data_IF_422334541578
#
_entry.id   IF_422334541578
#
_cell.length_a   1.000
_cell.length_b   1.000
_cell.length_c   1.000
_cell.angle_alpha   90.00
_cell.angle_beta   90.00
_cell.angle_gamma   90.00
#
_symmetry.space_group_name_H-M   'P 1'
#
loop_
_entity.id
_entity.type
_entity.pdbx_description
1 polymer ?
#
# COMPACT_ATOMS: atom_id res chain seq x y z
N UNK A 1 17.55 -16.22 -22.81
CA UNK A 1 17.31 -17.05 -24.33
C UNK A 1 17.14 -16.27 -25.11
N UNK A 2 17.30 -15.01 -25.99
CA UNK A 2 17.21 -13.69 -26.67
C UNK A 2 18.60 -13.36 -27.28
N UNK A 3 19.53 -13.40 -26.41
CA UNK A 3 20.86 -13.29 -27.30
C UNK A 3 21.73 -14.43 -28.38
N UNK A 4 20.96 -15.45 -28.18
CA UNK A 4 21.09 -16.34 -29.62
C UNK A 4 20.35 -16.17 -30.71
N UNK A 5 19.18 -15.50 -30.97
CA UNK A 5 18.92 -14.90 -32.30
C UNK A 5 19.50 -14.02 -32.80
N UNK A 6 20.16 -12.64 -31.93
CA UNK A 6 20.99 -11.92 -32.86
C UNK A 6 22.19 -12.32 -33.64
N UNK A 7 22.85 -13.32 -32.97
CA UNK A 7 23.86 -13.73 -33.77
C UNK A 7 23.37 -15.05 -34.09
N UNK A 8 22.18 -15.61 -34.88
CA UNK A 8 21.82 -16.39 -35.75
C UNK A 8 22.49 -16.06 -37.50
N UNK A 9 22.45 -16.98 -38.06
CA UNK A 9 23.29 -17.46 -39.14
C UNK A 9 21.75 -16.29 -40.17
N UNK A 10 20.80 -16.10 -40.20
CA UNK A 10 19.60 -15.74 -40.65
C UNK A 10 20.20 -14.20 -40.46
N UNK A 11 20.41 -13.50 -39.05
CA UNK A 11 20.63 -12.28 -39.21
C UNK A 11 21.93 -11.45 -39.13
N UNK A 12 22.51 -12.64 -39.66
CA UNK A 12 23.74 -12.34 -40.86
C UNK A 12 23.70 -12.00 -42.25
N UNK A 13 22.89 -12.82 -42.41
CA UNK A 13 22.16 -12.35 -43.68
C UNK A 13 21.20 -11.73 -43.90
N UNK A 14 21.04 -10.95 -43.29
CA UNK A 14 19.78 -9.86 -43.37
C UNK A 14 20.10 -9.30 -42.63
N UNK A 15 20.28 -7.99 -42.57
CA UNK A 15 20.53 -6.81 -42.16
C UNK A 15 19.29 -5.96 -41.30
N UNK A 16 18.44 -5.72 -41.78
CA UNK A 16 16.93 -5.61 -41.38
C UNK A 16 16.29 -6.53 -40.76
N UNK A 17 16.40 -7.87 -40.52
CA UNK A 17 15.82 -9.04 -38.88
C UNK A 17 16.75 -8.80 -38.22
N UNK A 18 18.24 -8.55 -38.69
CA UNK A 18 18.89 -8.29 -37.35
C UNK A 18 18.56 -6.82 -36.94
N UNK A 19 18.44 -5.67 -37.58
CA UNK A 19 18.03 -4.42 -36.95
C UNK A 19 16.48 -4.67 -36.11
N UNK A 20 15.47 -5.03 -36.71
CA UNK A 20 14.62 -5.64 -36.16
C UNK A 20 14.61 -6.65 -34.72
N UNK A 21 15.74 -7.25 -34.83
CA UNK A 21 15.65 -8.57 -33.79
C UNK A 21 16.53 -7.25 -32.35
N UNK A 22 17.44 -6.35 -33.10
CA UNK A 22 17.98 -5.57 -32.08
C UNK A 22 16.94 -4.98 -31.46
N UNK A 23 16.24 -4.27 -31.89
CA UNK A 23 15.18 -3.13 -31.60
C UNK A 23 14.37 -3.94 -31.07
N UNK A 24 13.75 -5.06 -30.70
CA UNK A 24 13.42 -5.94 -30.05
C UNK A 24 13.89 -5.81 -28.38
N UNK A 25 15.05 -6.42 -28.48
CA UNK A 25 15.72 -6.92 -27.36
C UNK A 25 16.22 -5.82 -26.89
N UNK A 26 16.45 -4.36 -27.38
CA UNK A 26 16.34 -3.33 -26.98
C UNK A 26 15.19 -2.16 -26.32
N UNK A 27 13.83 -2.80 -26.15
CA UNK A 27 12.47 -2.73 -26.09
C UNK A 27 12.69 -3.36 -24.60
N UNK A 28 12.49 -4.98 -25.30
CA UNK A 28 12.68 -5.58 -23.77
C UNK A 28 13.44 -4.98 -22.55
N UNK A 29 14.45 -5.39 -22.80
CA UNK A 29 15.47 -5.03 -22.09
C UNK A 29 15.34 -3.87 -21.34
N UNK A 30 14.05 -2.79 -21.79
CA UNK A 30 14.10 -1.27 -21.71
C UNK A 30 12.64 -1.71 -20.74
N UNK A 31 11.70 -2.34 -20.99
CA UNK A 31 10.52 -3.04 -20.31
C UNK A 31 11.14 -3.31 -19.11
N UNK A 32 11.82 -4.29 -19.27
CA UNK A 32 12.63 -4.92 -18.00
C UNK A 32 12.76 -3.94 -16.70
N UNK A 33 13.46 -3.23 -17.30
CA UNK A 33 14.27 -1.92 -16.35
C UNK A 33 13.27 -0.89 -15.44
N UNK A 34 12.00 -1.23 -16.78
CA UNK A 34 10.84 0.27 -16.00
C UNK A 34 10.11 -0.75 -14.75
N UNK A 35 9.79 -2.07 -15.09
CA UNK A 35 9.40 -2.90 -14.33
C UNK A 35 9.73 -2.98 -12.84
N UNK A 36 11.37 -2.77 -12.82
CA UNK A 36 12.68 -2.68 -11.65
C UNK A 36 12.44 -1.53 -11.04
N UNK A 37 12.26 -0.32 -11.78
CA UNK A 37 11.96 1.16 -11.21
C UNK A 37 10.78 1.26 -10.61
N UNK A 38 9.33 0.68 -11.18
CA UNK A 38 7.75 0.76 -10.79
C UNK A 38 8.20 -0.40 -9.55
N UNK A 39 8.20 -0.98 -9.59
CA UNK A 39 8.01 -1.91 -8.36
C UNK A 39 9.26 -1.20 -6.91
N UNK A 40 10.30 -0.22 -7.61
CA UNK A 40 10.85 0.35 -6.17
C UNK A 40 10.09 1.80 -5.94
N UNK A 41 9.23 2.51 -6.89
CA UNK A 41 8.11 3.66 -6.72
C UNK A 41 7.21 2.81 -5.78
N UNK A 42 6.06 1.42 -5.89
CA UNK A 42 5.68 0.92 -5.59
C UNK A 42 6.00 0.80 -3.43
N UNK A 43 6.97 0.16 -3.42
CA UNK A 43 8.02 0.06 -2.62
C UNK A 43 7.66 1.21 -1.69
N UNK A 44 8.05 2.27 -2.11
CA UNK A 44 8.48 3.90 -1.74
C UNK A 44 6.96 4.04 -1.17
N UNK A 45 5.89 4.09 -2.12
CA UNK A 45 4.59 4.92 -2.26
C UNK A 45 3.45 4.31 -1.05
N UNK A 46 3.96 3.06 -1.08
CA UNK A 46 2.75 2.37 -0.52
C UNK A 46 3.35 1.13 0.35
N UNK A 47 4.10 0.04 0.64
CA UNK A 47 4.48 -0.79 1.13
C UNK A 47 5.05 -0.49 2.66
N UNK A 48 6.44 0.44 2.58
CA UNK A 48 7.25 1.05 3.12
C UNK A 48 6.44 2.13 4.01
N UNK A 49 5.25 2.47 4.00
CA UNK A 49 4.48 3.47 4.46
C UNK A 49 3.40 2.45 4.97
N UNK A 50 2.64 2.01 4.69
CA UNK A 50 1.97 0.67 5.84
C UNK A 50 2.92 -0.04 6.57
N UNK A 51 3.86 -0.52 6.19
CA UNK A 51 4.79 -0.96 7.18
C UNK A 51 4.56 -0.29 8.59
N UNK A 52 5.26 1.10 8.33
CA UNK A 52 5.64 1.91 9.38
C UNK A 52 4.37 2.31 10.05
N UNK A 53 2.96 2.80 9.72
CA UNK A 53 1.52 2.84 10.10
C UNK A 53 1.31 1.26 10.56
N UNK A 54 1.52 0.23 10.26
CA UNK A 54 1.45 -0.83 11.49
C UNK A 54 1.62 -0.40 12.85
N UNK A 55 2.79 0.46 13.44
CA UNK A 55 3.10 0.93 14.90
C UNK A 55 1.57 1.30 15.37
N UNK A 56 1.57 2.32 15.08
CA UNK A 56 0.02 2.86 15.08
C UNK A 56 -1.10 1.77 16.09
N UNK A 57 -1.22 1.03 15.07
CA UNK A 57 -2.68 0.13 15.58
C UNK A 57 -1.87 -0.98 16.53
N UNK A 58 -0.53 -1.08 16.88
CA UNK A 58 -0.14 -1.94 18.06
C UNK A 58 -0.44 -1.09 19.27
N UNK A 59 0.06 0.34 19.25
CA UNK A 59 -0.31 1.40 20.06
C UNK A 59 -1.99 1.76 20.33
N UNK A 60 -2.47 1.56 19.42
CA UNK A 60 -4.09 1.49 19.68
C UNK A 60 -4.44 0.18 20.93
N UNK A 61 -4.07 -0.74 20.12
CA UNK A 61 -4.26 -1.94 21.03
C UNK A 61 -4.24 -2.07 22.41
N UNK A 62 -2.72 -2.22 22.52
CA UNK A 62 -1.91 -1.26 23.78
C UNK A 62 -2.88 -0.52 24.84
N UNK A 63 -3.47 0.30 24.22
CA UNK A 63 -4.76 1.46 25.14
C UNK A 63 -6.09 0.98 24.97
N UNK A 64 -6.58 -0.01 24.37
CA UNK A 64 -7.93 -0.69 24.73
C UNK A 64 -7.32 -1.75 25.68
N UNK A 65 -6.19 -2.64 25.58
CA UNK A 65 -5.94 -3.66 26.24
C UNK A 65 -6.01 -2.97 28.08
N UNK A 66 -5.35 -1.78 27.93
CA UNK A 66 -5.04 -1.46 29.24
C UNK A 66 -6.50 -0.48 29.76
N UNK A 67 -7.47 0.19 29.55
CA UNK A 67 -8.43 -0.05 29.70
C UNK A 67 -9.67 -1.42 30.20
N UNK A 68 -9.33 -2.00 29.04
CA UNK A 68 -10.03 -3.75 29.49
C UNK A 68 -9.57 -4.07 30.87
N UNK A 69 -8.35 -3.99 30.93
CA UNK A 69 -7.74 -4.49 32.30
C UNK A 69 -8.19 -3.95 33.75
N UNK A 70 -7.92 -1.86 33.21
CA UNK A 70 -8.84 -1.43 34.17
C UNK A 70 -10.34 -1.92 34.50
N UNK A 71 -11.32 -2.44 33.69
CA UNK A 71 -12.35 -2.66 33.69
C UNK A 71 -12.48 -3.80 34.73
N UNK A 72 -11.72 -5.08 33.81
CA UNK A 72 -11.42 -6.24 34.97
C UNK A 72 -11.34 -6.27 35.96
N UNK A 73 -10.39 -5.52 36.63
CA UNK A 73 -9.88 -5.29 37.58
C UNK A 73 -11.22 -4.39 38.70
N UNK A 74 -11.83 -3.59 38.01
CA UNK A 74 -13.49 -2.51 38.66
C UNK A 74 -14.02 -3.84 39.07
N UNK A 75 -14.34 -5.02 38.33
CA UNK A 75 -15.42 -5.79 38.30
C UNK A 75 -14.72 -6.96 39.41
N UNK A 76 -13.70 -7.14 39.49
CA UNK A 76 -13.34 -8.29 40.20
C UNK A 76 -13.35 -7.52 41.76
N UNK A 77 -13.40 -6.60 42.31
CA UNK A 77 -13.05 -5.48 42.82
C UNK A 77 -14.44 -5.27 43.19
N UNK A 78 -15.36 -5.25 43.05
CA UNK A 78 -16.93 -4.87 43.12
C UNK A 78 -17.39 -6.08 43.99
N UNK A 79 -16.83 -7.31 42.66
CA UNK A 79 -17.77 -8.70 43.19
C UNK A 79 -16.84 -9.10 44.96
N UNK A 80 -15.70 -9.01 45.17
CA UNK A 80 -15.02 -8.82 46.15
C UNK A 80 -15.64 -7.93 47.50
N UNK A 81 -15.53 -7.17 47.09
CA UNK A 81 -16.87 -5.83 48.21
C UNK A 81 -18.00 -6.51 48.51
N UNK A 82 -18.96 -6.95 47.74
CA UNK A 82 -20.07 -7.45 47.83
C UNK A 82 -20.14 -9.15 48.56
N UNK A 83 -18.94 -9.46 48.20
CA UNK A 83 -18.69 -10.43 49.11
C UNK A 83 -18.22 -10.17 50.61
N UNK A 84 -17.56 -9.40 50.83
CA UNK A 84 -17.71 -9.22 52.25
C UNK A 84 -18.37 -8.27 52.99
N UNK A 85 -19.79 -7.58 52.10
CA UNK A 85 -20.95 -7.29 53.01
C UNK A 85 -21.59 -7.89 53.28
N UNK A 86 -21.66 -9.05 52.44
CA UNK A 86 -22.34 -10.13 52.92
C UNK A 86 -22.02 -11.20 54.60
N UNK A 87 -21.08 -10.56 54.77
CA UNK A 87 -20.27 -11.06 56.08
C UNK A 87 -20.83 -10.62 57.13
N UNK A 88 -20.76 -11.36 58.59
CA UNK A 88 -20.95 -11.02 59.75
C UNK A 88 -20.18 -9.61 59.35
N UNK A 89 -20.85 -8.74 60.87
CA UNK A 89 -20.07 -7.50 60.83
C UNK A 89 -19.67 -7.53 62.42
N UNK A 90 -18.10 -7.82 61.61
CA UNK A 90 -16.72 -8.01 62.94
C UNK A 90 -15.55 -6.77 62.18
N UNK A 91 -15.29 -6.38 63.23
CA UNK A 91 -14.06 -5.27 62.91
C UNK A 91 -13.08 -5.19 62.47
N UNK A 92 -12.52 -6.71 62.14
CA UNK A 92 -12.43 -7.24 61.14
C UNK A 92 -12.87 -6.94 59.55
N UNK A 93 -14.02 -7.74 59.51
CA UNK A 93 -14.46 -7.76 58.20
C UNK A 93 -15.11 -6.10 57.53
N UNK A 94 -15.32 -5.24 58.61
CA UNK A 94 -15.40 -4.24 58.07
C UNK A 94 -14.26 -2.98 58.05
N UNK A 95 -12.69 -3.30 58.73
CA UNK A 95 -11.96 -3.02 58.09
C UNK A 95 -11.19 -3.26 56.66
N UNK A 96 -11.46 -4.53 56.02
CA UNK A 96 -11.13 -5.52 55.01
C UNK A 96 -12.25 -4.87 53.97
N UNK A 97 -13.42 -4.57 54.65
CA UNK A 97 -14.29 -4.37 53.39
C UNK A 97 -14.10 -2.55 53.08
N UNK A 98 -13.83 -2.06 54.33
CA UNK A 98 -13.18 -0.69 53.80
C UNK A 98 -12.12 -0.34 52.49
N UNK A 99 -11.26 -1.52 53.14
CA UNK A 99 -9.68 -1.13 52.25
C UNK A 99 -10.23 -1.49 50.71
N UNK A 100 -10.70 -2.69 50.44
CA UNK A 100 -11.95 -3.10 49.53
C UNK A 100 -11.92 -1.90 48.60
N UNK A 101 -13.29 -1.53 49.64
CA UNK A 101 -13.90 -0.41 48.68
C UNK A 101 -12.75 1.03 48.48
N UNK A 102 -11.77 1.39 48.97
CA UNK A 102 -10.96 2.55 48.98
C UNK A 102 -10.21 2.09 47.38
N UNK A 103 -9.61 0.63 47.42
CA UNK A 103 -8.98 0.13 46.37
C UNK A 103 -10.13 -0.05 44.99
N UNK A 104 -11.36 -0.51 45.32
CA UNK A 104 -12.59 0.31 44.37
C UNK A 104 -12.80 1.54 43.45
N UNK A 105 -12.69 2.32 44.54
CA UNK A 105 -13.06 3.80 44.07
C UNK A 105 -11.44 4.12 42.95
N UNK A 106 -10.18 3.47 43.76
CA UNK A 106 -9.20 4.12 42.60
C UNK A 106 -9.17 3.50 41.41
N UNK A 107 -9.92 2.45 41.34
CA UNK A 107 -9.54 1.24 39.85
C UNK A 107 -10.87 2.06 39.31
N UNK A 108 -11.58 2.50 39.53
CA UNK A 108 -12.76 3.63 39.24
C UNK A 108 -12.58 4.37 38.44
N UNK A 109 -11.41 5.13 39.45
CA UNK A 109 -10.36 6.41 38.39
C UNK A 109 -9.98 6.30 37.74
N UNK A 110 -9.28 5.17 37.63
CA UNK A 110 -8.23 5.05 36.66
C UNK A 110 -8.99 4.48 35.37
N UNK A 111 -10.11 3.60 35.42
CA UNK A 111 -11.01 3.20 34.23
C UNK A 111 -11.39 4.67 33.79
N UNK A 112 -11.91 5.63 34.27
CA UNK A 112 -12.39 6.84 34.25
C UNK A 112 -11.31 7.23 33.01
N UNK A 113 -10.21 7.61 33.60
CA UNK A 113 -8.80 8.06 33.08
C UNK A 113 -8.45 7.40 32.14
N UNK A 114 -8.47 6.22 31.92
CA UNK A 114 -8.37 5.44 30.52
C UNK A 114 -9.10 5.53 29.48
N UNK A 115 -10.60 5.78 30.10
CA UNK A 115 -11.73 5.86 29.12
C UNK A 115 -11.74 7.38 28.64
N UNK A 116 -11.56 8.21 28.78
CA UNK A 116 -10.94 9.15 28.76
C UNK A 116 -10.08 9.56 27.85
N UNK A 117 -8.56 9.23 28.19
CA UNK A 117 -7.48 9.14 26.95
C UNK A 117 -8.26 8.50 25.71
N UNK A 118 -8.56 7.43 26.10
CA UNK A 118 -8.57 6.40 24.77
C UNK A 118 -9.89 7.26 23.72
N UNK A 119 -10.85 8.17 24.48
CA UNK A 119 -12.16 9.12 23.73
C UNK A 119 -11.58 10.05 23.21
N UNK A 120 -10.26 10.69 23.92
CA UNK A 120 -9.49 11.94 23.37
C UNK A 120 -8.59 10.78 21.62
N UNK A 121 -8.06 10.13 21.88
CA UNK A 121 -7.02 10.01 21.47
C UNK A 121 -7.45 8.94 19.95
N UNK A 122 -8.78 7.91 20.03
CA UNK A 122 -9.12 7.58 18.99
C UNK A 122 -9.59 8.23 17.82
N UNK A 123 -10.15 9.71 18.06
CA UNK A 123 -10.70 9.90 16.76
C UNK A 123 -8.98 10.83 16.09
N UNK A 124 -8.22 11.17 17.23
CA UNK A 124 -7.19 11.59 16.56
C UNK A 124 -5.83 10.33 15.22
N UNK A 125 -6.01 9.37 16.38
CA UNK A 125 -5.75 8.13 15.29
C UNK A 125 -6.65 8.07 13.71
N UNK A 126 -7.82 8.23 13.93
CA UNK A 126 -8.86 7.86 12.60
C UNK A 126 -8.35 9.09 11.96
N UNK A 127 -7.98 10.71 12.05
CA UNK A 127 -7.81 11.72 11.11
C UNK A 127 -6.48 11.52 10.92
N UNK A 128 -5.50 10.81 11.92
CA UNK A 128 -4.26 10.82 11.01
C UNK A 128 -3.81 9.69 10.12
N UNK A 129 -4.42 8.59 10.44
CA UNK A 129 -4.61 7.55 9.25
C UNK A 129 -4.86 8.24 7.91
N UNK A 130 -6.10 8.46 7.78
CA UNK A 130 -6.24 9.75 6.55
C UNK A 130 -5.51 10.22 5.81
N UNK A 131 -4.87 10.87 6.55
CA UNK A 131 -3.87 11.96 6.54
C UNK A 131 -2.92 11.41 6.06
N UNK A 132 -1.98 10.54 6.73
CA UNK A 132 -0.90 9.35 6.27
C UNK A 132 -1.48 8.59 5.13
N UNK A 133 -2.15 7.75 4.57
CA UNK A 133 -2.40 7.06 3.72
C UNK A 133 -2.97 7.80 2.64
N UNK A 134 -3.94 8.42 2.83
CA UNK A 134 -4.02 9.43 1.60
C UNK A 134 -2.75 9.76 0.51
N UNK A 135 -1.85 10.09 0.85
CA UNK A 135 -0.68 10.69 -0.26
C UNK A 135 -0.03 9.12 -0.15
N UNK A 136 0.21 8.19 -0.05
CA UNK A 136 0.49 7.19 -0.17
C UNK A 136 0.07 6.18 -1.53
N UNK A 137 -1.54 6.96 -1.37
CA UNK A 137 -2.44 5.99 -2.33
C UNK A 137 -2.15 7.08 -3.70
N UNK A 138 -2.70 8.36 -3.27
CA UNK A 138 -2.16 9.45 -4.70
C UNK A 138 -1.13 9.01 -5.20
N UNK A 139 -0.03 9.12 -4.56
CA UNK A 139 1.93 8.39 -5.30
C UNK A 139 1.82 7.32 -6.05
N UNK A 140 1.11 6.16 -5.52
CA UNK A 140 0.58 5.23 -6.02
C UNK A 140 0.05 5.05 -7.64
N UNK A 141 -1.27 5.63 -7.14
CA UNK A 141 -1.62 5.74 -8.45
C UNK A 141 -1.00 6.75 -9.45
N UNK A 142 0.10 7.94 -9.14
CA UNK A 142 0.65 8.15 -10.17
C UNK A 142 1.75 7.83 -10.54
N UNK A 143 2.00 7.32 -10.01
CA UNK A 143 3.12 5.82 -10.54
C UNK A 143 2.70 4.59 -11.23
N UNK A 144 1.83 4.57 -10.98
CA UNK A 144 0.95 3.24 -11.86
C UNK A 144 0.29 3.94 -13.37
N UNK A 145 0.42 4.66 -13.34
CA UNK A 145 -0.08 5.60 -14.78
C UNK A 145 0.67 6.34 -15.40
N UNK A 146 1.93 6.65 -14.54
CA UNK A 146 3.24 6.88 -14.98
C UNK A 146 3.97 5.58 -15.86
N UNK A 147 3.96 4.90 -15.59
CA UNK A 147 4.55 2.92 -15.63
C UNK A 147 3.54 2.81 -16.84
N UNK A 148 2.66 2.58 -16.70
CA UNK A 148 2.18 2.33 -17.91
C UNK A 148 1.68 3.09 -18.93
N UNK A 149 1.44 4.79 -18.79
CA UNK A 149 1.88 5.60 -20.35
C UNK A 149 2.49 5.29 -20.67
N UNK A 150 3.98 5.67 -19.73
CA UNK A 150 5.59 5.54 -20.64
C UNK A 150 5.32 3.69 -20.98
N UNK A 151 5.10 2.64 -20.72
CA UNK A 151 5.14 1.13 -21.41
C UNK A 151 4.22 1.45 -22.68
N UNK A 152 2.88 2.14 -22.57
CA UNK A 152 2.18 1.94 -24.24
C UNK A 152 3.31 2.81 -25.29
N UNK A 153 3.63 3.87 -24.22
CA UNK A 153 4.55 5.03 -25.41
C UNK A 153 5.32 4.26 -26.00
N UNK A 154 6.16 3.27 -24.98
CA UNK A 154 7.34 2.70 -25.90
C UNK A 154 7.06 1.77 -26.83
N UNK A 155 5.95 0.91 -26.32
CA UNK A 155 5.51 0.17 -27.24
C UNK A 155 4.78 0.94 -28.58
N UNK A 156 4.33 1.38 -28.65
CA UNK A 156 3.85 2.61 -29.70
C UNK A 156 4.56 2.63 -30.59
N UNK A 157 6.00 3.79 -29.87
CA UNK A 157 7.44 4.24 -30.63
C UNK A 157 8.13 2.51 -31.51
N UNK A 158 7.89 1.32 -30.96
CA UNK A 158 8.71 0.43 -31.33
C UNK A 158 7.85 -0.24 -32.65
N UNK A 159 6.44 0.57 -32.48
CA UNK A 159 5.49 -0.14 -33.81
C UNK A 159 5.27 0.60 -34.61
N UNK A 160 5.38 2.06 -34.45
CA UNK A 160 5.75 3.08 -34.71
C UNK A 160 6.70 2.96 -36.15
N UNK A 161 5.88 3.04 -37.75
CA UNK A 161 6.89 2.58 -38.74
C UNK A 161 7.47 3.58 -38.57
N UNK A 162 9.07 2.91 -38.84
CA UNK A 162 10.09 3.69 -38.73
C UNK A 162 10.88 4.23 -40.17
N UNK A 163 11.20 5.24 -40.45
CA UNK A 163 11.52 5.76 -42.04
C UNK A 163 10.81 4.92 -42.73
N UNK A 164 9.26 5.12 -43.44
CA UNK A 164 8.89 4.30 -44.26
C UNK A 164 9.78 3.59 -45.10
N UNK A 165 9.78 2.50 -45.19
CA UNK A 165 10.47 1.65 -46.36
C UNK A 165 10.53 2.25 -47.89
N UNK A 166 11.23 2.06 -48.75
CA UNK A 166 11.62 2.89 -49.86
C UNK A 166 9.95 2.44 -51.02
N UNK A 167 9.43 1.33 -50.52
CA UNK A 167 8.74 0.59 -50.81
C UNK A 167 7.25 0.79 -50.61
N UNK A 168 7.17 1.39 -48.80
CA UNK A 168 5.89 2.38 -48.20
C UNK A 168 5.96 3.58 -49.07
N UNK A 169 7.18 4.49 -48.97
CA UNK A 169 7.17 5.78 -49.73
C UNK A 169 6.67 5.54 -51.14
N UNK A 170 7.17 4.44 -51.81
CA UNK A 170 6.70 4.45 -53.02
C UNK A 170 5.49 4.15 -52.97
N UNK A 171 4.92 3.43 -52.46
CA UNK A 171 3.13 2.74 -52.22
C UNK A 171 2.72 4.16 -52.00
N UNK A 172 3.13 4.84 -51.10
CA UNK A 172 2.22 5.94 -50.86
C UNK A 172 2.20 7.18 -51.58
N UNK A 173 3.59 7.30 -52.86
CA UNK A 173 3.30 7.83 -54.28
C UNK A 173 2.86 7.49 -54.58
N UNK A 174 2.70 6.32 -55.24
CA UNK A 174 1.44 5.43 -56.21
C UNK A 174 0.45 5.80 -55.88
N UNK A 175 0.09 5.88 -54.33
CA UNK A 175 -1.16 5.99 -53.97
C UNK A 175 -2.08 7.55 -53.86
N UNK A 176 -1.10 8.67 -53.66
CA UNK A 176 -1.36 10.00 -53.36
C UNK A 176 -1.05 10.63 -54.95
N UNK A 177 -0.68 9.52 -56.30
CA UNK A 177 -0.97 9.91 -57.66
C UNK A 177 -1.84 9.25 -58.43
N UNK A 178 -2.97 8.62 -57.34
CA UNK A 178 -4.22 7.51 -57.72
C UNK A 178 -5.09 8.52 -57.64
N UNK A 179 -6.23 8.80 -59.32
CA UNK A 179 -6.96 9.68 -59.25
C UNK A 179 -8.37 8.43 -58.81
N UNK A 180 -8.10 7.36 -58.39
CA UNK A 180 -9.10 6.77 -57.84
C UNK A 180 -9.23 6.63 -56.38
N UNK A 181 -10.03 7.41 -55.90
CA UNK A 181 -10.39 7.01 -54.59
C UNK A 181 -11.15 5.70 -54.47
N UNK A 182 -10.14 5.02 -53.65
CA UNK A 182 -11.16 3.46 -52.92
C UNK A 182 -11.71 3.95 -51.42
N UNK A 183 -12.85 3.62 -51.47
CA UNK A 183 -13.80 3.79 -50.23
C UNK A 183 -12.91 3.28 -48.84
N UNK A 184 -12.89 3.74 -47.95
CA UNK A 184 -12.61 3.38 -46.57
C UNK A 184 -13.66 2.38 -45.95
#
# INVERSE_FOLDING_TARGET
MSGDLASGELCHESPELRRLVEEWLGFASSMDTAVDDHLVAIRRCLVDPIKRYQGVFAEVQATLKRREQAAQECLRLEQRAERLSGRESTGANLARLSECRQTLEAAKADLVTQGALLAQDLPRWYAASSLYLQPCLEALVHSQTLHWGQAATRAHDLMAPGTRSPVEQQLATARSLSIVSLPT
#
